data_IF_029383231864
#
_entry.id   IF_029383231864
#
_cell.length_a   1.000
_cell.length_b   1.000
_cell.length_c   1.000
_cell.angle_alpha   90.00
_cell.angle_beta   90.00
_cell.angle_gamma   90.00
#
_symmetry.space_group_name_H-M   'P 1'
#
loop_
_entity.id
_entity.type
_entity.pdbx_description
1 polymer ?
#
# COMPACT_ATOMS: atom_id res chain seq x y z
N UNK A 1 22.32 3.89 -42.79
CA UNK A 1 22.40 4.66 -41.71
C UNK A 1 23.19 4.34 -40.57
N UNK A 2 23.71 5.11 -40.26
CA UNK A 2 25.16 4.64 -38.90
C UNK A 2 24.76 4.37 -37.90
N UNK A 3 25.06 3.39 -37.32
CA UNK A 3 24.97 2.32 -35.89
C UNK A 3 25.03 3.00 -34.72
N UNK A 4 26.78 3.66 -35.05
CA UNK A 4 27.80 4.30 -34.18
C UNK A 4 27.12 5.74 -33.60
N UNK A 5 25.91 6.30 -33.81
CA UNK A 5 25.66 7.59 -33.59
C UNK A 5 25.26 7.59 -31.65
N UNK A 6 25.75 7.69 -31.09
CA UNK A 6 25.61 7.67 -29.73
C UNK A 6 23.69 8.17 -29.42
N UNK A 7 23.33 8.93 -29.68
CA UNK A 7 21.67 9.55 -29.79
C UNK A 7 20.98 7.96 -30.13
N UNK A 8 21.18 7.15 -31.10
CA UNK A 8 20.55 6.00 -31.52
C UNK A 8 20.78 4.70 -30.71
N UNK A 9 21.92 4.60 -29.85
CA UNK A 9 22.47 3.57 -28.78
C UNK A 9 21.35 3.79 -27.74
N UNK A 10 21.13 5.37 -27.08
CA UNK A 10 20.48 5.38 -26.59
C UNK A 10 18.87 5.08 -26.69
N UNK A 11 18.61 5.07 -27.45
CA UNK A 11 17.08 4.49 -27.94
C UNK A 11 16.82 3.59 -28.38
N UNK A 12 17.68 2.47 -27.83
CA UNK A 12 17.43 1.16 -27.79
C UNK A 12 17.51 0.29 -26.50
N UNK A 13 17.61 1.14 -25.37
CA UNK A 13 17.53 1.02 -23.81
C UNK A 13 16.08 0.64 -23.78
N UNK A 14 15.55 -0.13 -23.06
CA UNK A 14 14.12 -0.46 -22.71
C UNK A 14 13.95 0.29 -21.33
N UNK A 15 12.79 1.15 -21.08
CA UNK A 15 13.05 1.71 -20.52
C UNK A 15 12.74 1.17 -18.99
N UNK A 16 13.35 1.44 -17.71
CA UNK A 16 13.20 0.31 -16.56
C UNK A 16 11.54 0.29 -16.57
N UNK A 17 11.17 2.13 -16.55
CA UNK A 17 9.57 2.57 -16.16
C UNK A 17 8.54 1.61 -17.22
N UNK A 18 8.63 1.33 -18.38
CA UNK A 18 8.51 0.31 -19.40
C UNK A 18 8.20 -1.49 -18.91
N UNK A 19 9.28 -1.31 -18.77
CA UNK A 19 9.64 -2.91 -17.98
C UNK A 19 8.41 -2.90 -16.82
N UNK A 20 8.95 -1.99 -15.54
CA UNK A 20 7.70 -2.31 -14.55
C UNK A 20 6.78 -2.25 -15.08
N UNK A 21 5.92 -1.37 -15.80
CA UNK A 21 4.47 -1.25 -16.27
C UNK A 21 4.25 -2.51 -16.65
N UNK A 22 4.84 -3.34 -17.72
CA UNK A 22 4.49 -4.51 -18.34
C UNK A 22 4.91 -5.57 -17.30
N UNK A 23 5.67 -6.08 -16.85
CA UNK A 23 5.62 -7.13 -15.58
C UNK A 23 4.27 -6.81 -14.85
N UNK A 24 4.08 -5.50 -13.93
CA UNK A 24 3.22 -4.95 -13.44
C UNK A 24 1.45 -5.76 -13.89
N UNK A 25 1.48 -5.59 -15.11
CA UNK A 25 0.16 -5.16 -16.14
C UNK A 25 0.06 -6.98 -16.08
N UNK A 26 0.92 -7.80 -16.79
CA UNK A 26 1.06 -9.13 -16.59
C UNK A 26 1.31 -9.83 -15.89
N UNK A 27 1.55 -9.64 -14.13
CA UNK A 27 1.22 -10.42 -12.98
C UNK A 27 -0.52 -9.81 -12.75
N UNK A 28 -0.80 -9.25 -13.20
CA UNK A 28 -2.37 -8.77 -12.98
C UNK A 28 -3.16 -9.52 -13.78
N UNK A 29 -2.62 -9.74 -14.91
CA UNK A 29 -3.58 -10.46 -15.92
C UNK A 29 -3.31 -11.95 -15.59
N UNK A 30 -2.18 -12.55 -14.75
CA UNK A 30 -1.80 -14.15 -14.85
C UNK A 30 -2.55 -14.17 -13.93
N UNK A 31 -2.85 -13.67 -12.89
CA UNK A 31 -3.53 -13.89 -11.09
C UNK A 31 -4.80 -13.92 -12.29
N UNK A 32 -5.29 -12.95 -12.72
CA UNK A 32 -6.67 -12.87 -12.82
C UNK A 32 -7.27 -14.25 -13.73
N UNK A 33 -6.57 -14.84 -14.62
CA UNK A 33 -6.59 -16.00 -15.71
C UNK A 33 -6.25 -17.14 -14.74
N UNK A 34 -4.94 -17.50 -13.98
CA UNK A 34 -4.84 -18.34 -12.69
C UNK A 34 -6.22 -18.47 -11.91
N UNK A 35 -6.82 -17.04 -11.54
CA UNK A 35 -8.48 -17.69 -10.79
C UNK A 35 -9.11 -18.20 -11.70
N UNK A 36 -9.60 -17.77 -12.53
CA UNK A 36 -10.71 -17.92 -13.60
C UNK A 36 -10.59 -19.32 -14.21
N UNK A 37 -9.43 -19.69 -14.60
CA UNK A 37 -9.33 -20.77 -15.91
C UNK A 37 -8.55 -22.02 -14.99
N UNK A 38 -7.65 -21.96 -13.88
CA UNK A 38 -7.30 -22.84 -12.84
C UNK A 38 -7.91 -23.11 -11.70
N UNK A 39 -8.49 -22.13 -11.17
CA UNK A 39 -9.40 -21.79 -9.58
C UNK A 39 -8.50 -22.19 -8.75
N UNK A 40 -6.85 -21.38 -9.27
CA UNK A 40 -5.92 -20.93 -8.08
C UNK A 40 -5.80 -19.88 -8.10
N UNK A 41 -5.76 -19.04 -6.78
CA UNK A 41 -5.63 -17.44 -6.37
C UNK A 41 -3.83 -17.64 -6.15
N UNK A 42 -2.77 -17.39 -7.07
CA UNK A 42 -1.65 -17.09 -6.58
C UNK A 42 -1.40 -15.67 -6.31
N UNK A 43 -1.97 -14.84 -6.08
CA UNK A 43 -1.75 -13.51 -5.10
C UNK A 43 -1.98 -13.91 -3.87
N UNK A 44 -2.65 -15.04 -2.81
CA UNK A 44 -2.02 -14.94 -1.68
C UNK A 44 -0.93 -15.44 -1.38
N UNK A 45 0.05 -16.15 -1.76
CA UNK A 45 1.03 -16.24 -1.75
C UNK A 45 2.40 -15.27 -2.16
N UNK A 46 1.49 -14.14 -2.91
CA UNK A 46 2.80 -12.68 -3.42
C UNK A 46 2.37 -11.85 -2.69
N UNK A 47 1.42 -11.33 -2.88
CA UNK A 47 0.65 -10.06 -1.50
C UNK A 47 0.99 -10.36 -0.38
N UNK A 48 1.27 -8.84 0.48
CA UNK A 48 2.41 -8.96 1.95
C UNK A 48 1.24 -9.15 2.75
N UNK A 49 1.42 -9.70 3.47
CA UNK A 49 0.50 -9.92 5.00
C UNK A 49 1.49 -9.69 6.05
N UNK A 50 1.13 -9.27 7.23
CA UNK A 50 1.64 -8.81 8.80
C UNK A 50 2.24 -10.28 9.19
N UNK A 51 3.05 -9.64 9.47
CA UNK A 51 4.97 -10.38 9.86
C UNK A 51 4.24 -11.50 10.69
N UNK A 52 3.26 -11.79 11.78
CA UNK A 52 2.20 -12.19 12.82
C UNK A 52 1.39 -13.26 12.26
N UNK A 53 1.13 -13.31 10.85
CA UNK A 53 0.13 -13.99 10.32
C UNK A 53 0.83 -15.07 9.59
N UNK A 54 -0.12 -16.54 9.55
CA UNK A 54 0.79 -17.79 8.76
C UNK A 54 1.16 -17.53 7.38
N UNK A 55 0.74 -16.85 6.99
CA UNK A 55 0.80 -16.38 5.58
C UNK A 55 1.83 -15.99 5.25
N UNK A 56 3.08 -14.92 5.99
CA UNK A 56 3.33 -14.32 5.76
C UNK A 56 5.03 -15.03 5.63
N UNK A 57 5.66 -14.44 4.14
CA UNK A 57 7.07 -14.72 3.91
C UNK A 57 7.97 -13.77 3.48
N UNK A 58 9.02 -13.90 3.61
CA UNK A 58 9.22 -12.90 3.34
C UNK A 58 10.43 -12.25 1.95
N UNK A 59 9.70 -12.62 0.98
CA UNK A 59 9.78 -12.56 -0.63
C UNK A 59 8.48 -11.50 -0.82
N UNK A 60 7.72 -11.31 0.19
CA UNK A 60 6.07 -10.76 0.15
C UNK A 60 6.46 -9.29 0.27
N UNK A 61 7.81 -8.76 0.87
CA UNK A 61 8.18 -7.31 0.97
C UNK A 61 8.58 -7.19 -0.47
N UNK A 62 8.56 -7.68 -1.50
CA UNK A 62 9.33 -7.09 -2.38
C UNK A 62 8.34 -7.56 -3.79
N UNK A 63 7.14 -8.61 -3.81
CA UNK A 63 6.47 -9.20 -4.75
C UNK A 63 5.38 -8.59 -4.87
N UNK A 64 5.20 -8.16 -3.70
CA UNK A 64 3.36 -7.17 -3.69
C UNK A 64 3.48 -6.13 -4.54
N UNK A 65 4.87 -5.62 -4.66
CA UNK A 65 4.66 -3.99 -5.80
C UNK A 65 4.12 -4.65 -6.68
N UNK A 66 3.93 -5.80 -7.05
CA UNK A 66 3.13 -6.39 -8.63
C UNK A 66 1.84 -7.05 -8.20
N UNK A 67 1.30 -6.41 -7.43
CA UNK A 67 0.42 -7.63 -6.93
C UNK A 67 -0.56 -6.44 -7.04
N UNK A 68 -1.76 -6.32 -7.78
CA UNK A 68 -2.82 -5.42 -7.44
C UNK A 68 -4.33 -5.79 -7.40
N UNK A 69 -5.30 -4.98 -6.89
CA UNK A 69 -6.48 -5.48 -6.48
C UNK A 69 -7.54 -6.19 -7.62
N UNK A 70 -7.99 -7.21 -7.65
CA UNK A 70 -8.82 -7.87 -8.57
C UNK A 70 -10.29 -7.40 -9.13
N UNK A 71 -10.78 -6.95 -7.38
CA UNK A 71 -11.80 -6.06 -7.95
C UNK A 71 -12.34 -4.77 -8.57
N UNK A 72 -11.50 -4.42 -9.40
CA UNK A 72 -11.30 -3.14 -9.87
C UNK A 72 -10.27 -2.71 -11.18
N UNK A 73 -10.12 -1.82 -12.11
CA UNK A 73 -9.71 -1.59 -13.08
C UNK A 73 -8.39 -0.36 -12.56
N UNK A 74 -9.56 0.47 -11.95
CA UNK A 74 -8.91 1.67 -11.19
C UNK A 74 -7.86 2.08 -10.61
N UNK A 75 -7.45 0.48 -9.75
CA UNK A 75 -6.52 0.56 -8.76
C UNK A 75 -5.01 0.30 -9.68
N UNK A 76 -4.87 -0.39 -10.24
CA UNK A 76 -3.80 -0.50 -11.43
C UNK A 76 -3.57 0.30 -12.58
N UNK A 77 -4.50 0.86 -12.79
CA UNK A 77 -4.46 2.44 -14.07
C UNK A 77 -3.91 3.10 -13.28
N UNK A 78 -4.59 4.02 -12.23
CA UNK A 78 -3.90 5.00 -11.54
C UNK A 78 -2.04 4.84 -11.20
N UNK A 79 -2.26 3.47 -10.65
CA UNK A 79 -0.63 2.81 -10.17
C UNK A 79 0.19 3.08 -10.79
N UNK A 80 0.10 2.84 -12.66
CA UNK A 80 0.58 2.83 -13.73
C UNK A 80 0.82 3.91 -14.23
N UNK A 81 -0.40 4.55 -14.20
CA UNK A 81 -0.50 6.14 -14.78
C UNK A 81 0.65 6.97 -14.08
N UNK A 82 0.94 6.94 -12.68
CA UNK A 82 1.89 7.29 -11.66
C UNK A 82 3.06 7.05 -11.93
N UNK A 83 3.21 5.65 -12.33
CA UNK A 83 4.56 5.60 -12.72
C UNK A 83 4.81 5.62 -13.54
N UNK A 84 4.22 5.65 -14.70
CA UNK A 84 4.83 6.26 -16.26
C UNK A 84 4.86 8.20 -16.09
N UNK A 85 4.09 8.94 -15.17
CA UNK A 85 4.46 10.24 -15.36
C UNK A 85 5.53 10.63 -14.67
N UNK A 86 5.95 10.11 -13.50
CA UNK A 86 6.70 10.44 -12.91
C UNK A 86 8.22 9.82 -12.81
N UNK A 87 7.45 8.89 -12.99
CA UNK A 87 8.27 6.98 -12.94
C UNK A 87 9.72 8.15 -14.50
N UNK A 88 8.98 8.16 -15.42
CA UNK A 88 9.39 8.17 -16.98
C UNK A 88 10.56 9.97 -16.85
N UNK A 89 9.77 10.88 -15.75
CA UNK A 89 11.09 12.31 -15.53
C UNK A 89 12.40 11.60 -15.07
N UNK A 90 12.22 11.04 -13.47
CA UNK A 90 13.36 10.54 -12.74
C UNK A 90 13.80 9.67 -12.92
N UNK A 91 13.56 8.89 -14.21
CA UNK A 91 14.20 7.94 -14.72
C UNK A 91 15.18 8.55 -15.70
N UNK A 92 14.86 9.78 -16.47
CA UNK A 92 15.29 10.35 -17.32
C UNK A 92 16.81 11.07 -16.59
N UNK A 93 16.29 11.34 -15.48
CA UNK A 93 16.82 12.38 -14.65
C UNK A 93 18.09 12.05 -14.52
N UNK A 94 17.74 10.78 -13.22
CA UNK A 94 18.82 9.94 -12.67
C UNK A 94 19.22 8.79 -13.43
N UNK A 95 19.02 8.08 -14.41
CA UNK A 95 19.46 7.05 -14.99
C UNK A 95 18.61 5.37 -14.67
N UNK A 96 18.50 4.97 -15.74
CA UNK A 96 17.63 3.38 -15.27
C UNK A 96 18.43 2.89 -13.48
N UNK A 97 19.46 3.05 -13.67
CA UNK A 97 20.11 2.35 -12.91
C UNK A 97 19.56 2.41 -10.99
N UNK A 98 19.89 4.14 -10.75
CA UNK A 98 19.46 5.17 -9.59
C UNK A 98 17.96 5.15 -9.53
N UNK A 99 17.48 5.02 -10.80
CA UNK A 99 15.89 5.02 -10.44
C UNK A 99 15.03 3.99 -9.92
N UNK A 100 15.65 2.14 -10.92
CA UNK A 100 15.18 0.99 -10.36
C UNK A 100 15.63 0.84 -8.63
N UNK A 101 17.03 1.37 -8.62
CA UNK A 101 17.54 1.25 -6.92
C UNK A 101 16.15 2.03 -6.10
N UNK A 102 15.80 3.53 -6.39
CA UNK A 102 15.24 4.02 -5.73
C UNK A 102 13.66 3.32 -5.37
N UNK A 103 13.27 2.88 -6.67
CA UNK A 103 11.58 2.25 -6.90
C UNK A 103 11.69 1.04 -6.10
N UNK A 104 12.66 0.41 -5.94
CA UNK A 104 12.29 -1.20 -5.18
C UNK A 104 12.65 -0.73 -3.96
N UNK A 105 13.52 0.13 -3.27
CA UNK A 105 14.06 0.76 -1.64
C UNK A 105 12.65 1.24 -1.46
N UNK A 106 12.35 1.96 -1.88
CA UNK A 106 10.89 2.89 -1.49
C UNK A 106 9.42 1.85 -1.52
N UNK A 107 9.38 0.97 -2.14
CA UNK A 107 8.42 -0.15 -2.42
C UNK A 107 8.33 -1.60 -0.75
N UNK A 108 10.27 -1.68 -0.74
CA UNK A 108 10.10 -2.16 0.36
C UNK A 108 10.35 -2.07 1.17
N UNK A 109 10.89 -0.39 1.58
CA UNK A 109 10.25 0.22 2.75
C UNK A 109 8.69 0.67 2.97
N UNK A 110 8.36 0.88 2.32
CA UNK A 110 6.96 1.73 2.13
C UNK A 110 6.25 0.15 2.75
N UNK A 111 6.32 -1.09 2.29
CA UNK A 111 5.89 -2.36 3.02
C UNK A 111 6.07 -2.46 3.65
N UNK A 112 7.40 -2.81 4.85
CA UNK A 112 7.58 -2.55 5.98
C UNK A 112 7.03 -1.92 7.09
N UNK A 113 6.73 -0.02 6.77
CA UNK A 113 6.09 0.51 7.46
C UNK A 113 4.55 0.27 7.63
N UNK A 114 4.11 0.16 6.42
CA UNK A 114 2.80 -0.49 6.14
C UNK A 114 2.50 -1.69 7.15
N UNK A 115 2.99 -2.77 7.38
CA UNK A 115 3.27 -4.22 8.16
C UNK A 115 3.60 -3.30 9.84
N UNK A 116 4.31 -2.41 9.77
CA UNK A 116 4.68 -2.19 11.45
C UNK A 116 3.31 -0.72 11.43
N UNK A 117 2.51 -0.41 11.06
CA UNK A 117 1.70 0.34 11.14
C UNK A 117 0.39 -0.45 11.18
N UNK A 118 0.13 -1.59 10.76
CA UNK A 118 -1.15 -2.34 10.37
C UNK A 118 -0.78 -3.28 12.26
N UNK A 119 0.37 -3.25 12.95
CA UNK A 119 0.27 -4.43 14.06
C UNK A 119 0.08 -3.19 14.81
N UNK A 120 0.36 -1.92 14.89
CA UNK A 120 0.38 -1.02 15.90
C UNK A 120 -1.37 -1.11 15.68
N UNK A 121 -1.95 -0.59 14.98
CA UNK A 121 -3.31 -0.90 14.35
C UNK A 121 -4.25 -2.01 14.92
N UNK A 122 -3.76 -3.13 15.13
CA UNK A 122 -4.14 -4.47 15.64
C UNK A 122 -3.98 -4.37 16.79
N UNK A 123 -3.16 -4.02 17.46
CA UNK A 123 -2.87 -3.94 19.00
C UNK A 123 -4.50 -4.04 19.88
N UNK A 124 -5.01 -3.00 19.83
CA UNK A 124 -6.23 -2.73 20.84
C UNK A 124 -7.34 -4.29 20.35
N UNK A 125 -7.86 -4.17 18.86
CA UNK A 125 -8.53 -5.41 18.84
C UNK A 125 -7.40 -6.76 19.78
N UNK A 126 -6.52 -7.07 19.34
CA UNK A 126 -5.97 -8.13 20.20
C UNK A 126 -6.20 -8.32 21.51
N UNK A 127 -6.01 -7.01 22.46
CA UNK A 127 -6.32 -6.93 23.58
C UNK A 127 -7.48 -7.34 24.09
N UNK A 128 -8.53 -6.78 22.91
CA UNK A 128 -9.88 -7.05 22.49
C UNK A 128 -10.17 -8.18 22.71
N UNK A 129 -9.64 -8.87 22.24
CA UNK A 129 -9.81 -10.66 21.86
C UNK A 129 -9.19 -11.38 22.96
N UNK A 130 -8.32 -11.06 23.59
CA UNK A 130 -7.66 -11.66 25.06
C UNK A 130 -8.26 -11.47 26.18
N UNK A 131 -9.04 -10.10 25.94
CA UNK A 131 -10.07 -10.01 27.08
C UNK A 131 -11.45 -10.93 27.13
N UNK A 132 -11.95 -10.96 25.76
CA UNK A 132 -12.81 -11.88 25.86
C UNK A 132 -12.96 -13.28 25.64
N UNK A 133 -12.11 -13.94 25.33
CA UNK A 133 -11.23 -15.03 25.74
C UNK A 133 -11.19 -15.46 27.25
N UNK A 134 -11.20 -14.67 27.93
CA UNK A 134 -11.09 -14.97 29.36
C UNK A 134 -12.06 -14.68 29.95
N UNK A 135 -13.14 -14.37 29.51
CA UNK A 135 -14.24 -14.18 30.48
C UNK A 135 -15.32 -14.20 28.98
N UNK A 136 -15.62 -15.12 28.46
CA UNK A 136 -16.75 -15.13 27.34
C UNK A 136 -18.42 -15.19 27.76
N UNK A 137 -18.83 -14.11 27.23
CA UNK A 137 -20.40 -13.82 27.62
C UNK A 137 -21.01 -12.56 26.83
N UNK A 138 -22.42 -12.76 26.77
CA UNK A 138 -23.20 -11.87 25.83
C UNK A 138 -22.70 -10.66 26.23
N UNK A 139 -22.34 -10.26 27.72
CA UNK A 139 -21.93 -8.33 27.33
C UNK A 139 -21.10 -8.48 27.03
N UNK A 140 -19.77 -8.91 27.38
CA UNK A 140 -18.53 -8.80 26.52
C UNK A 140 -18.52 -9.40 25.35
N UNK A 141 -19.12 -9.82 24.66
CA UNK A 141 -19.14 -10.32 22.74
C UNK A 141 -20.24 -8.85 22.58
N UNK A 142 -21.07 -8.26 22.94
CA UNK A 142 -21.92 -6.79 22.89
C UNK A 142 -20.45 -5.56 22.55
N UNK A 143 -19.63 -5.68 23.74
CA UNK A 143 -18.53 -4.73 23.92
C UNK A 143 -18.02 -5.16 22.62
N UNK A 144 -16.98 -6.19 22.40
CA UNK A 144 -16.52 -6.23 21.32
C UNK A 144 -16.61 -6.16 19.83
N UNK A 145 -17.68 -6.79 20.02
CA UNK A 145 -18.32 -6.47 18.55
C UNK A 145 -18.73 -4.22 18.33
N UNK A 146 -19.09 -3.91 19.55
CA UNK A 146 -18.79 -2.39 19.37
C UNK A 146 -17.62 -1.54 19.16
N UNK A 147 -16.43 -2.55 19.85
CA UNK A 147 -15.43 -2.02 19.60
C UNK A 147 -14.69 -2.05 18.52
N UNK A 148 -14.87 -3.27 18.11
CA UNK A 148 -14.34 -3.80 16.92
C UNK A 148 -14.81 -3.52 15.04
N UNK A 149 -16.48 -3.39 15.67
CA UNK A 149 -17.23 -3.62 14.27
C UNK A 149 -18.17 -2.49 14.14
N UNK A 150 -18.17 -1.59 14.21
CA UNK A 150 -19.14 -0.34 14.74
C UNK A 150 -20.32 -0.48 13.93
N UNK A 151 -19.63 -0.37 12.35
CA UNK A 151 -20.49 -0.68 11.39
C UNK A 151 -21.60 -2.34 11.03
N UNK A 152 -20.90 -3.14 12.27
CA UNK A 152 -21.98 -5.01 12.22
C UNK A 152 -23.38 -4.53 12.56
N UNK A 153 -23.58 -3.50 13.17
CA UNK A 153 -25.50 -3.80 13.68
C UNK A 153 -25.88 -3.04 12.78
N UNK A 154 -25.92 -3.55 11.25
CA UNK A 154 -26.67 -2.63 10.22
C UNK A 154 -27.10 -4.26 9.62
N UNK A 155 -26.23 -5.71 10.23
CA UNK A 155 -26.51 -6.50 10.12
C UNK A 155 -27.39 -7.55 10.73
N UNK A 156 -28.43 -8.02 9.97
CA UNK A 156 -29.77 -8.71 10.37
C UNK A 156 -29.10 -9.59 11.36
N UNK A 157 -28.51 -10.81 10.82
CA UNK A 157 -27.90 -11.61 11.28
C UNK A 157 -27.43 -11.43 12.73
N UNK A 158 -26.09 -10.89 12.56
CA UNK A 158 -25.76 -10.28 14.18
C UNK A 158 -26.55 -9.80 15.14
N UNK A 159 -27.68 -8.89 14.45
CA UNK A 159 -28.60 -8.33 15.46
C UNK A 159 -29.93 -9.55 16.19
N UNK A 160 -29.77 -10.65 15.11
CA UNK A 160 -30.86 -11.58 15.48
C UNK A 160 -29.89 -12.96 16.44
N UNK A 161 -28.57 -13.10 15.99
CA UNK A 161 -27.67 -13.75 17.02
C UNK A 161 -27.75 -12.86 18.36
N UNK A 162 -27.73 -11.95 18.49
CA UNK A 162 -27.71 -10.97 19.71
C UNK A 162 -28.64 -10.89 20.76
N UNK A 163 -29.91 -10.85 19.61
CA UNK A 163 -31.54 -10.85 20.20
C UNK A 163 -31.94 -12.65 20.96
N UNK A 164 -31.19 -13.36 20.06
CA UNK A 164 -31.33 -14.75 20.56
C UNK A 164 -30.66 -15.26 22.05
N UNK A 165 -29.66 -14.91 22.04
CA UNK A 165 -28.68 -15.29 22.75
C UNK A 165 -29.32 -13.73 24.11
N UNK A 166 -29.59 -13.15 23.77
CA UNK A 166 -30.19 -12.38 25.26
C UNK A 166 -31.31 -12.86 25.84
N UNK A 167 -32.14 -13.07 25.11
CA UNK A 167 -33.28 -14.55 25.80
C UNK A 167 -32.89 -15.81 26.58
N UNK A 168 -31.62 -16.16 25.65
CA UNK A 168 -31.40 -17.23 25.94
C UNK A 168 -29.80 -17.67 26.61
N UNK A 169 -29.45 -16.47 27.88
CA UNK A 169 -28.15 -16.80 28.09
C UNK A 169 -27.60 -17.47 28.84
N UNK A 170 -28.19 -18.80 28.94
CA UNK A 170 -28.06 -19.86 29.78
C UNK A 170 -27.53 -21.04 28.77
N UNK A 171 -27.94 -20.94 27.55
CA UNK A 171 -27.19 -22.20 26.47
C UNK A 171 -25.78 -21.61 25.83
N UNK A 172 -25.28 -22.60 26.44
CA UNK A 172 -23.73 -23.03 25.90
C UNK A 172 -23.09 -22.51 24.53
N UNK A 173 -24.16 -22.88 23.48
CA UNK A 173 -24.05 -22.59 22.43
C UNK A 173 -23.20 -21.46 21.61
N UNK A 174 -24.36 -20.20 22.03
CA UNK A 174 -24.08 -18.92 21.95
C UNK A 174 -22.56 -18.18 22.60
N UNK A 175 -22.11 -19.31 23.87
CA UNK A 175 -20.50 -18.74 24.08
C UNK A 175 -19.79 -19.43 22.57
N UNK A 176 -20.17 -20.74 22.59
CA UNK A 176 -19.08 -21.19 21.49
C UNK A 176 -18.98 -20.70 19.75
N UNK A 177 -20.21 -20.53 19.46
CA UNK A 177 -20.26 -19.20 18.39
C UNK A 177 -19.73 -18.24 18.19
N UNK A 178 -19.89 -17.36 19.21
CA UNK A 178 -19.31 -16.43 19.53
C UNK A 178 -17.52 -16.02 20.19
N UNK A 179 -17.24 -17.51 20.62
CA UNK A 179 -15.50 -17.01 20.83
C UNK A 179 -15.19 -17.67 18.98
N UNK A 180 -16.01 -18.68 18.12
CA UNK A 180 -15.88 -18.89 16.96
C UNK A 180 -15.72 -17.89 15.86
N UNK A 181 -16.56 -16.93 16.12
CA UNK A 181 -16.51 -15.18 15.57
C UNK A 181 -15.78 -14.77 15.55
N UNK A 182 -15.45 -14.34 17.04
CA UNK A 182 -14.02 -13.67 17.59
C UNK A 182 -13.01 -14.04 16.80
N UNK A 183 -12.40 -15.20 16.87
CA UNK A 183 -10.93 -15.90 16.31
C UNK A 183 -11.14 -15.34 14.73
N UNK A 184 -12.29 -16.02 14.24
CA UNK A 184 -12.66 -15.50 12.75
C UNK A 184 -12.20 -14.04 12.48
N UNK A 185 -12.94 -13.25 13.20
CA UNK A 185 -12.76 -11.81 13.07
C UNK A 185 -11.65 -11.24 13.11
N UNK A 186 -10.69 -12.17 14.21
CA UNK A 186 -9.63 -11.56 14.59
C UNK A 186 -8.57 -12.14 13.12
N UNK A 187 -8.49 -13.38 12.90
CA UNK A 187 -7.91 -13.74 11.55
C UNK A 187 -8.06 -13.73 10.56
N UNK A 188 -9.21 -12.71 10.24
CA UNK A 188 -9.46 -12.06 8.89
C UNK A 188 -8.77 -10.75 8.88
N UNK A 189 -8.98 -9.85 9.77
CA UNK A 189 -8.07 -9.01 9.93
C UNK A 189 -6.60 -9.00 10.41
N UNK A 190 -5.76 -9.91 10.44
CA UNK A 190 -4.65 -10.21 10.68
C UNK A 190 -4.01 -10.88 9.43
N UNK A 191 -4.76 -11.10 8.64
CA UNK A 191 -4.82 -12.00 7.29
C UNK A 191 -5.44 -11.35 6.14
N UNK A 192 -5.30 -9.72 6.29
CA UNK A 192 -5.57 -8.48 5.16
C UNK A 192 -4.42 -8.46 4.21
N UNK A 193 -4.40 -8.45 3.19
CA UNK A 193 -3.21 -8.68 2.64
C UNK A 193 -2.97 -7.15 1.78
N UNK A 194 -1.63 -7.11 1.83
CA UNK A 194 -1.26 -5.39 1.30
C UNK A 194 -0.88 -5.79 -0.13
N UNK A 195 -1.35 -5.13 -1.33
CA UNK A 195 -0.46 -5.03 -2.50
C UNK A 195 -0.73 -3.66 -3.60
N UNK A 196 -0.32 -3.50 -4.22
CA UNK A 196 0.15 -2.65 -5.09
C UNK A 196 1.83 -1.98 -5.11
N UNK A 197 1.68 -1.08 -6.23
CA UNK A 197 3.04 -0.43 -6.67
C UNK A 197 2.86 0.95 -5.93
N UNK A 198 2.07 1.49 -4.99
CA UNK A 198 1.67 2.55 -5.27
C UNK A 198 2.37 3.45 -3.48
N UNK A 199 3.02 2.66 -2.59
CA UNK A 199 4.14 2.86 -1.74
C UNK A 199 5.33 3.52 -2.64
N UNK A 200 6.08 2.68 -3.68
CA UNK A 200 6.89 2.99 -4.31
C UNK A 200 6.53 4.49 -5.43
N UNK A 201 5.54 4.47 -5.91
CA UNK A 201 4.99 5.70 -6.70
C UNK A 201 4.86 7.10 -5.57
N UNK A 202 4.78 6.71 -4.46
CA UNK A 202 4.30 7.79 -3.19
C UNK A 202 6.11 8.39 -3.14
N UNK A 203 6.42 7.55 -2.83
CA UNK A 203 8.19 7.61 -3.16
C UNK A 203 8.92 8.18 -4.10
N UNK A 204 8.34 8.03 -5.82
CA UNK A 204 8.71 8.63 -6.81
C UNK A 204 8.35 10.49 -6.79
N UNK A 205 6.72 10.12 -6.31
CA UNK A 205 5.58 11.76 -5.72
C UNK A 205 6.51 12.71 -5.47
N UNK A 206 7.18 12.44 -3.99
CA UNK A 206 7.88 13.09 -2.53
C UNK A 206 9.29 13.36 -3.56
N UNK A 207 9.77 12.65 -4.51
CA UNK A 207 11.30 12.80 -5.36
C UNK A 207 10.56 13.98 -6.67
N UNK A 208 9.94 13.51 -6.90
CA UNK A 208 9.50 14.92 -7.99
C UNK A 208 9.61 16.01 -7.44
N UNK A 209 8.72 16.06 -6.50
CA UNK A 209 7.92 17.20 -5.72
C UNK A 209 9.57 18.01 -5.14
N UNK A 210 10.42 17.45 -5.42
CA UNK A 210 11.65 17.53 -4.14
C UNK A 210 12.81 18.21 -5.36
N UNK A 211 12.75 17.57 -6.63
CA UNK A 211 13.60 17.85 -7.59
C UNK A 211 12.98 19.19 -8.51
N UNK A 212 11.66 19.29 -8.88
CA UNK A 212 11.08 20.00 -9.74
C UNK A 212 9.93 20.73 -8.75
N UNK A 213 10.11 21.50 -7.93
CA UNK A 213 9.16 22.08 -6.89
C UNK A 213 8.29 22.96 -7.33
N UNK A 214 8.60 23.37 -8.76
CA UNK A 214 8.06 24.70 -9.29
C UNK A 214 7.05 24.20 -10.89
N UNK A 215 7.07 22.69 -11.21
CA UNK A 215 6.77 21.61 -12.37
C UNK A 215 5.63 21.66 -12.30
N UNK A 216 4.48 22.09 -12.88
CA UNK A 216 3.27 22.02 -12.90
C UNK A 216 2.99 20.66 -13.50
N UNK A 217 2.00 20.22 -12.20
CA UNK A 217 1.26 18.88 -12.38
C UNK A 217 -0.06 19.60 -12.80
N UNK A 218 -0.68 18.35 -13.96
CA UNK A 218 -1.78 18.87 -14.43
C UNK A 218 -3.16 17.53 -13.62
N UNK A 219 -4.05 18.20 -12.28
CA UNK A 219 -4.74 17.03 -11.93
C UNK A 219 -6.03 16.58 -12.93
N UNK A 220 -6.19 15.60 -12.77
CA UNK A 220 -7.34 14.87 -13.80
C UNK A 220 -8.26 15.15 -13.74
N UNK A 221 -8.85 15.29 -12.52
CA UNK A 221 -10.53 15.48 -11.81
C UNK A 221 -10.82 16.34 -10.68
N UNK A 222 -10.75 17.54 -10.57
CA UNK A 222 -11.12 18.58 -11.98
C UNK A 222 -9.97 18.97 -12.87
N UNK A 223 -9.35 19.62 -13.37
CA UNK A 223 -8.14 19.65 -14.20
C UNK A 223 -7.51 21.23 -14.05
N UNK A 224 -7.32 20.88 -12.56
CA UNK A 224 -6.53 22.18 -11.88
C UNK A 224 -4.69 21.98 -11.97
N UNK A 225 -4.00 23.18 -12.30
CA UNK A 225 -2.94 22.99 -12.57
C UNK A 225 -2.52 23.12 -11.19
N UNK A 226 -1.16 22.58 -10.78
CA UNK A 226 -0.64 22.69 -9.47
C UNK A 226 0.70 22.86 -9.26
N UNK A 227 1.45 23.62 -8.68
CA UNK A 227 2.97 22.73 -8.43
C UNK A 227 3.18 21.96 -7.72
N UNK A 228 4.05 21.28 -7.97
CA UNK A 228 4.47 19.75 -7.55
C UNK A 228 4.63 19.63 -6.35
N UNK A 229 5.48 20.87 -5.77
CA UNK A 229 5.50 21.45 -4.18
C UNK A 229 4.17 21.11 -3.32
N UNK A 230 3.02 21.44 -3.99
CA UNK A 230 1.47 21.58 -3.23
C UNK A 230 0.85 20.67 -3.26
N UNK A 231 1.05 19.36 -4.62
CA UNK A 231 0.71 18.64 -4.91
C UNK A 231 0.90 17.49 -3.58
N UNK A 232 2.39 17.22 -3.74
CA UNK A 232 3.46 16.19 -2.71
C UNK A 232 2.58 16.79 -0.96
N UNK A 233 2.56 17.87 -0.86
CA UNK A 233 2.05 18.31 0.73
C UNK A 233 0.79 18.33 1.16
N UNK A 234 0.00 18.26 -0.07
CA UNK A 234 -1.83 18.13 0.01
C UNK A 234 -2.21 16.65 0.14
N UNK A 235 -1.48 15.87 -0.79
CA UNK A 235 -1.55 14.22 -0.86
C UNK A 235 -0.82 13.64 0.53
N UNK A 236 0.19 13.91 0.56
CA UNK A 236 0.78 13.75 1.95
C UNK A 236 -0.13 13.90 3.35
N UNK A 237 -0.57 14.79 3.15
CA UNK A 237 -1.59 15.61 4.15
C UNK A 237 -2.72 14.84 4.69
N UNK A 238 -3.10 14.71 2.87
CA UNK A 238 -4.63 13.41 2.87
C UNK A 238 -4.39 11.85 3.36
N UNK A 239 -3.46 11.84 2.97
CA UNK A 239 -3.09 10.21 3.00
C UNK A 239 -2.66 10.09 5.37
N UNK A 240 -1.73 11.06 5.60
CA UNK A 240 -1.69 11.30 7.03
C UNK A 240 -3.04 11.23 7.53
N UNK A 241 -3.82 12.34 7.28
CA UNK A 241 -4.74 11.96 8.37
C UNK A 241 -6.33 11.03 8.07
N UNK A 242 -6.10 10.54 6.35
CA UNK A 242 -6.66 9.56 6.26
C UNK A 242 -5.94 7.78 7.17
N UNK A 243 -4.93 7.97 6.91
CA UNK A 243 -4.61 6.88 7.75
C UNK A 243 -4.75 6.86 9.63
N UNK A 244 -4.82 8.03 9.95
CA UNK A 244 -4.95 8.12 11.20
C UNK A 244 -6.57 8.05 11.71
N UNK A 245 -7.15 8.05 10.87
CA UNK A 245 -8.59 8.12 11.02
C UNK A 245 -9.23 6.29 11.39
N UNK A 246 -8.00 5.66 11.26
CA UNK A 246 -8.16 4.42 11.06
C UNK A 246 -9.43 3.36 11.14
N UNK A 247 -10.24 4.25 9.67
CA UNK A 247 -11.56 3.88 9.20
C UNK A 247 -11.45 2.43 8.62
N UNK A 248 -12.10 1.48 9.61
CA UNK A 248 -11.98 0.03 9.55
C UNK A 248 -12.63 0.02 7.89
N UNK A 249 -13.46 0.51 7.44
CA UNK A 249 -14.18 0.17 6.02
C UNK A 249 -13.43 0.77 4.41
N UNK A 250 -12.04 1.46 4.97
CA UNK A 250 -11.37 2.14 3.83
C UNK A 250 -9.60 0.75 3.67
N UNK A 251 -10.01 0.44 2.74
CA UNK A 251 -9.00 -0.87 2.56
C UNK A 251 -7.93 0.26 1.60
N UNK A 252 -7.63 1.32 1.67
CA UNK A 252 -6.45 2.23 1.52
C UNK A 252 -5.18 1.78 2.08
N UNK A 253 -4.47 1.27 1.32
CA UNK A 253 -3.17 1.35 2.32
C UNK A 253 -2.31 2.79 2.75
N UNK A 254 -2.99 4.04 3.47
CA UNK A 254 -1.87 4.89 3.81
C UNK A 254 -0.84 4.89 4.53
N UNK A 255 -0.79 4.11 5.27
CA UNK A 255 0.76 4.00 5.90
C UNK A 255 1.84 3.63 4.95
N UNK A 256 1.34 2.27 3.57
CA UNK A 256 2.28 2.26 2.76
C UNK A 256 2.40 3.97 1.73
N UNK A 257 1.94 4.41 1.60
CA UNK A 257 2.31 5.49 0.85
C UNK A 257 2.59 6.57 1.47
N UNK A 258 2.84 6.67 3.12
CA UNK A 258 3.58 7.37 4.02
C UNK A 258 5.27 6.80 4.18
N UNK A 259 4.54 5.47 3.90
CA UNK A 259 6.13 4.96 4.31
C UNK A 259 6.84 5.08 3.19
N UNK A 260 6.76 4.84 1.49
CA UNK A 260 7.12 4.90 0.89
C UNK A 260 7.49 7.01 0.15
N UNK A 261 7.16 7.76 0.25
CA UNK A 261 7.31 9.12 1.11
C UNK A 261 8.46 9.20 1.82
N UNK A 262 8.08 8.57 3.26
CA UNK A 262 9.16 8.91 4.53
C UNK A 262 10.84 8.21 3.66
N UNK A 263 10.71 7.19 3.22
CA UNK A 263 11.47 6.02 3.10
C UNK A 263 12.73 6.91 1.67
N UNK A 264 11.85 6.96 0.74
CA UNK A 264 12.17 8.41 -0.39
C UNK A 264 12.81 9.22 0.08
N UNK A 265 11.93 10.31 1.02
CA UNK A 265 12.99 11.53 1.40
C UNK A 265 14.04 11.05 2.02
N UNK A 266 14.20 9.95 2.72
CA UNK A 266 14.97 9.80 3.14
C UNK A 266 16.64 9.55 2.53
N UNK A 267 16.13 8.58 1.40
CA UNK A 267 17.21 8.23 0.37
C UNK A 267 17.40 9.43 -0.41
N UNK A 268 16.79 9.98 -0.51
CA UNK A 268 17.30 11.64 -1.39
C UNK A 268 18.28 12.30 -0.66
N UNK A 269 18.03 12.12 0.34
CA UNK A 269 18.61 13.16 1.64
C UNK A 269 20.30 12.64 1.47
N UNK A 270 20.05 10.76 1.68
CA UNK A 270 21.50 10.13 1.99
C UNK A 270 22.27 10.52 0.22
N UNK A 271 21.47 10.53 -0.55
CA UNK A 271 22.03 10.69 -2.35
C UNK A 271 22.70 11.73 -2.07
N UNK A 272 21.89 13.36 -1.59
CA UNK A 272 22.34 14.38 -1.93
C UNK A 272 23.67 14.57 -1.31
N UNK A 273 23.89 14.02 -0.39
CA UNK A 273 25.23 14.00 1.08
C UNK A 273 25.70 13.67 0.15
N UNK A 274 26.14 12.28 -0.17
CA UNK A 274 27.02 11.90 -0.91
C UNK A 274 27.40 12.37 -1.91
N UNK A 275 26.67 13.08 -2.69
CA UNK A 275 26.71 13.78 -4.11
C UNK A 275 27.36 14.98 -4.29
N UNK A 276 27.00 15.55 -3.15
CA UNK A 276 27.78 17.41 -2.83
C UNK A 276 29.25 16.29 -2.12
N UNK A 277 29.57 15.12 -1.68
CA UNK A 277 30.84 15.31 -1.44
C UNK A 277 31.55 14.76 -2.15
N UNK A 278 31.18 14.12 -3.32
CA UNK A 278 31.89 13.51 -4.26
C UNK A 278 32.49 14.28 -5.44
N UNK A 279 31.38 15.90 -5.84
CA UNK A 279 31.71 16.60 -6.61
C UNK A 279 32.19 17.71 -6.50
N UNK A 280 32.44 18.24 -4.93
CA UNK A 280 32.80 19.84 -4.85
C UNK A 280 31.79 20.89 -5.57
N UNK A 281 30.17 20.07 -5.66
CA UNK A 281 29.32 20.60 -6.39
C UNK A 281 28.61 21.90 -6.14
N UNK A 282 28.13 22.35 -7.57
CA UNK A 282 27.11 23.22 -7.72
C UNK A 282 25.81 23.00 -7.23
N UNK A 283 24.85 23.91 -6.56
CA UNK A 283 23.80 23.44 -6.50
C UNK A 283 23.09 23.37 -8.01
N UNK A 284 22.17 22.85 -7.40
CA UNK A 284 20.77 22.24 -8.69
C UNK A 284 20.19 23.49 -9.50
N UNK A 285 20.72 24.09 -9.84
CA UNK A 285 20.13 24.93 -10.77
C UNK A 285 18.97 24.61 -11.23
N UNK A 286 17.81 25.34 -11.59
CA UNK A 286 15.95 25.26 -11.52
C UNK A 286 16.01 25.06 -12.91
N UNK A 287 16.12 24.68 -13.49
CA UNK A 287 15.35 24.26 -15.20
C UNK A 287 14.04 25.14 -15.23
N UNK A 288 14.35 26.19 -16.30
CA UNK A 288 13.44 27.08 -16.49
C UNK A 288 12.03 26.69 -16.48
#
# INVERSE_FOLDING_TARGET
MDSSNPYFQQARRTSVVKSLIIITVASWLAVQAGIQLLQVDISQYLALYNYNSEKFRPWQLFTYMFMHDLSGFMHIFFNMLGLWMFGSVLERHWGSKRFLTYYLITGMGAGVISMLAMTWQLNPMFESVQAYLANPGYVQFERFVSDNMPGSYQNDQLNQFLKNWYYNQQNPEYVRESVRAVMEISDMRLNTATVGASGSIFGLLIAFGMLFPNAMIMLLIPPIPMRAKYFVIIFGAIELFSGLRNNIDDNVGHFAHLGGMLVGFILLMIWKRRDNNRSGYQPFEELP
#
